data_IF_667745399820
#
_entry.id   IF_667745399820
#
_cell.length_a   1.000
_cell.length_b   1.000
_cell.length_c   1.000
_cell.angle_alpha   90.00
_cell.angle_beta   90.00
_cell.angle_gamma   90.00
#
_symmetry.space_group_name_H-M   'P 1'
#
loop_
_entity.id
_entity.type
_entity.pdbx_description
1 polymer ?
#
# COMPACT_ATOMS: atom_id res chain seq x y z
N UNK A 1 15.36 -14.48 -5.19
CA UNK A 1 16.12 -13.11 -4.73
C UNK A 1 16.33 -12.31 -5.56
N UNK A 2 17.16 -13.26 -6.41
CA UNK A 2 17.30 -12.33 -7.75
C UNK A 2 16.28 -11.03 -8.24
N UNK A 3 14.84 -11.56 -8.52
CA UNK A 3 14.17 -10.52 -9.39
C UNK A 3 13.59 -9.59 -8.28
N UNK A 4 13.48 -9.65 -7.20
CA UNK A 4 12.92 -8.21 -6.46
C UNK A 4 14.50 -7.54 -6.09
N UNK A 5 15.75 -7.85 -6.26
CA UNK A 5 16.49 -6.87 -6.38
C UNK A 5 16.86 -5.77 -7.65
N UNK A 6 16.64 -7.19 -8.51
CA UNK A 6 16.88 -6.48 -10.21
C UNK A 6 15.65 -5.52 -10.27
N UNK A 7 14.38 -5.60 -9.73
CA UNK A 7 13.00 -4.69 -10.00
C UNK A 7 13.41 -3.75 -8.93
N UNK A 8 14.09 -3.54 -7.66
CA UNK A 8 14.35 -2.68 -6.85
C UNK A 8 15.46 -1.85 -7.57
N UNK A 9 16.10 -2.32 -8.02
CA UNK A 9 17.31 -1.57 -8.81
C UNK A 9 16.78 -0.54 -9.72
N UNK A 10 15.61 -1.43 -10.99
CA UNK A 10 15.48 -1.00 -11.77
C UNK A 10 14.55 0.79 -11.45
N UNK A 11 13.49 0.03 -10.36
CA UNK A 11 12.71 1.14 -9.71
C UNK A 11 13.49 2.44 -9.80
N UNK A 12 14.72 2.41 -9.01
CA UNK A 12 15.90 3.20 -8.23
C UNK A 12 16.31 3.84 -9.45
N UNK A 13 16.63 3.51 -10.39
CA UNK A 13 17.02 3.76 -11.77
C UNK A 13 16.54 4.63 -12.53
N UNK A 14 14.93 4.27 -13.04
CA UNK A 14 13.80 5.16 -13.57
C UNK A 14 13.33 6.54 -12.60
N UNK A 15 13.86 6.13 -11.13
CA UNK A 15 13.39 7.42 -10.52
C UNK A 15 14.40 8.75 -10.70
N UNK A 16 15.89 8.13 -10.57
CA UNK A 16 17.10 9.09 -10.67
C UNK A 16 16.70 9.87 -12.15
N UNK A 17 16.76 8.60 -13.37
CA UNK A 17 16.54 9.14 -14.72
C UNK A 17 15.48 10.29 -14.57
N UNK A 18 14.01 10.07 -13.87
CA UNK A 18 13.09 11.05 -14.32
C UNK A 18 13.64 12.26 -13.27
N UNK A 19 13.99 12.27 -12.14
CA UNK A 19 14.55 13.73 -11.73
C UNK A 19 15.54 14.46 -12.53
N UNK A 20 16.66 13.43 -13.30
CA UNK A 20 17.22 14.32 -13.76
C UNK A 20 16.80 14.98 -15.14
N UNK A 21 15.99 14.22 -16.07
CA UNK A 21 15.13 14.42 -17.06
C UNK A 21 14.14 15.66 -17.15
N UNK A 22 13.61 15.29 -15.96
CA UNK A 22 12.04 15.94 -15.47
C UNK A 22 12.83 17.47 -14.69
N UNK A 23 13.75 17.72 -14.57
CA UNK A 23 14.61 18.92 -14.70
C UNK A 23 13.65 19.82 -15.55
N UNK A 24 13.69 19.35 -16.98
CA UNK A 24 13.07 20.26 -18.05
C UNK A 24 11.91 20.13 -18.14
N UNK A 25 10.94 19.42 -17.01
CA UNK A 25 9.83 19.55 -17.09
C UNK A 25 8.84 20.38 -16.24
N UNK A 26 8.24 21.77 -16.94
CA UNK A 26 7.62 22.49 -15.71
C UNK A 26 6.82 22.36 -14.96
N UNK A 27 6.81 22.82 -14.11
CA UNK A 27 6.17 22.22 -12.32
C UNK A 27 4.03 22.56 -12.85
N UNK A 28 4.23 23.12 -13.86
CA UNK A 28 2.55 23.36 -14.46
C UNK A 28 2.28 22.78 -14.70
N UNK A 29 3.00 21.62 -15.77
CA UNK A 29 2.57 20.38 -16.30
C UNK A 29 3.03 19.00 -15.47
N UNK A 30 3.62 18.84 -14.44
CA UNK A 30 3.72 18.59 -12.94
C UNK A 30 2.35 18.85 -12.21
N UNK A 31 1.95 19.48 -12.37
CA UNK A 31 0.86 19.33 -11.48
C UNK A 31 -0.43 18.67 -11.72
N UNK A 32 -0.97 18.59 -13.02
CA UNK A 32 -2.49 17.80 -13.28
C UNK A 32 -1.73 16.77 -12.62
N UNK A 33 -0.69 15.91 -12.40
CA UNK A 33 -0.01 14.36 -12.51
C UNK A 33 -0.26 14.27 -11.00
N UNK A 34 0.37 15.43 -10.21
CA UNK A 34 -0.04 15.17 -8.37
C UNK A 34 -1.31 15.40 -8.40
N UNK A 35 -1.86 15.91 -8.96
CA UNK A 35 -3.32 15.76 -8.82
C UNK A 35 -4.51 14.81 -9.14
N UNK A 36 -4.10 13.76 -10.20
CA UNK A 36 -4.60 12.58 -10.40
C UNK A 36 -3.89 11.83 -9.42
N UNK A 37 -2.77 11.36 -9.28
CA UNK A 37 -2.32 10.93 -8.07
C UNK A 37 -2.65 10.76 -7.16
N UNK A 38 -3.15 12.05 -6.08
CA UNK A 38 -4.29 12.57 -4.86
C UNK A 38 -5.46 11.48 -5.42
N UNK A 39 -6.31 11.97 -6.75
CA UNK A 39 -7.53 11.21 -6.69
C UNK A 39 -7.12 9.71 -7.10
N UNK A 40 -6.64 9.48 -7.67
CA UNK A 40 -6.16 7.75 -7.62
C UNK A 40 -5.69 6.94 -6.23
N UNK A 41 -4.76 7.71 -5.16
CA UNK A 41 -4.63 7.82 -4.05
C UNK A 41 -6.05 7.26 -3.00
N UNK A 42 -6.60 8.35 -3.40
CA UNK A 42 -7.94 8.66 -2.04
C UNK A 42 -9.60 7.58 -2.84
N UNK A 43 -9.10 7.18 -4.24
CA UNK A 43 -10.70 6.09 -4.71
C UNK A 43 -9.29 4.54 -3.95
N UNK A 44 -8.50 4.90 -3.93
CA UNK A 44 -8.32 3.30 -3.25
C UNK A 44 -8.05 2.98 -2.00
N UNK A 45 -8.01 4.50 -1.48
CA UNK A 45 -7.92 4.57 0.07
C UNK A 45 -9.58 4.10 0.61
N UNK A 46 -10.61 4.72 -0.51
CA UNK A 46 -12.25 4.41 -0.33
C UNK A 46 -12.53 2.95 -0.41
N UNK A 47 -12.02 2.63 -1.80
CA UNK A 47 -12.28 0.97 -2.13
C UNK A 47 -11.87 -0.26 -1.19
N UNK A 48 -10.61 0.31 -0.99
CA UNK A 48 -10.10 -0.66 0.15
C UNK A 48 -10.35 -0.66 1.04
N UNK A 49 -10.57 0.35 1.42
CA UNK A 49 -11.50 0.68 3.08
C UNK A 49 -12.58 -0.08 3.23
N UNK A 50 -13.20 0.27 2.66
CA UNK A 50 -14.40 0.15 2.66
C UNK A 50 -15.01 -2.00 2.35
N UNK A 51 -14.49 -2.42 1.67
CA UNK A 51 -14.43 -3.76 0.89
C UNK A 51 -13.63 -4.35 2.49
N UNK A 52 -12.38 -3.39 3.36
CA UNK A 52 -12.11 -4.33 4.43
C UNK A 52 -13.10 -4.15 5.29
N UNK A 53 -13.85 -3.39 5.61
CA UNK A 53 -15.25 -3.46 6.36
C UNK A 53 -16.34 -4.14 6.21
N UNK A 54 -16.40 -4.57 5.30
CA UNK A 54 -17.63 -5.41 4.75
C UNK A 54 -16.95 -7.05 4.76
N UNK A 55 -15.78 -7.52 4.76
CA UNK A 55 -15.52 -8.65 4.31
C UNK A 55 -14.69 -9.46 5.61
N UNK A 56 -14.34 -8.06 6.48
CA UNK A 56 -13.41 -8.33 7.89
C UNK A 56 -13.95 -7.86 9.11
N UNK A 57 -15.51 -7.43 9.28
CA UNK A 57 -15.98 -7.07 10.30
C UNK A 57 -15.33 -7.00 11.96
N UNK A 58 -15.29 -8.51 12.00
CA UNK A 58 -14.59 -8.97 13.31
C UNK A 58 -13.47 -8.31 13.66
N UNK A 59 -12.59 -8.46 12.52
CA UNK A 59 -11.05 -8.10 12.71
C UNK A 59 -11.18 -6.60 12.74
N UNK A 60 -11.68 -5.80 12.18
CA UNK A 60 -11.56 -4.21 12.39
C UNK A 60 -12.19 -3.99 13.74
N UNK A 61 -12.98 -5.03 14.45
CA UNK A 61 -13.60 -4.30 15.70
C UNK A 61 -12.84 -5.10 16.95
N UNK A 62 -12.06 -5.94 16.56
CA UNK A 62 -11.02 -6.26 17.36
C UNK A 62 -9.30 -5.59 17.56
N UNK A 63 -9.50 -5.10 16.46
CA UNK A 63 -8.48 -3.91 16.24
C UNK A 63 -8.84 -2.90 16.77
N UNK A 64 -10.31 -2.55 17.00
CA UNK A 64 -10.29 -0.80 17.60
C UNK A 64 -10.44 -1.08 18.97
N UNK A 65 -10.86 -2.72 19.73
CA UNK A 65 -11.14 -2.80 21.06
C UNK A 65 -9.88 -2.74 21.80
N UNK A 66 -9.12 -2.23 21.65
CA UNK A 66 -7.33 -2.38 22.55
C UNK A 66 -6.76 -3.18 23.22
N UNK A 67 -7.75 -4.73 22.58
CA UNK A 67 -7.24 -6.03 23.51
C UNK A 67 -5.95 -6.66 23.21
N UNK A 68 -4.80 -6.71 24.02
CA UNK A 68 -3.87 -7.00 24.30
C UNK A 68 -3.96 -8.54 24.72
N UNK A 69 -3.77 -9.35 23.57
CA UNK A 69 -3.44 -10.85 23.70
C UNK A 69 -1.92 -10.99 22.53
N UNK A 70 -1.23 -11.62 23.03
CA UNK A 70 0.18 -12.10 22.26
C UNK A 70 -0.25 -13.10 21.74
N UNK A 71 -1.16 -13.02 20.60
CA UNK A 71 -1.29 -13.90 19.58
C UNK A 71 -0.52 -14.05 18.90
N UNK A 72 0.58 -14.69 18.25
CA UNK A 72 1.50 -14.96 17.54
C UNK A 72 1.13 -15.10 15.89
N UNK A 73 -0.45 -15.19 15.97
CA UNK A 73 -1.09 -15.24 14.40
C UNK A 73 -1.00 -13.79 13.70
N UNK A 74 -0.79 -12.49 14.46
CA UNK A 74 -1.27 -11.15 14.19
C UNK A 74 -0.89 -10.44 12.90
N UNK A 75 0.63 -11.21 12.38
CA UNK A 75 1.78 -11.16 11.96
C UNK A 75 1.29 -10.90 10.16
N UNK A 76 0.44 -11.55 10.25
CA UNK A 76 -0.89 -12.07 8.73
C UNK A 76 -1.71 -10.92 8.32
N UNK A 77 -2.51 -10.39 9.57
CA UNK A 77 -3.17 -9.60 9.72
C UNK A 77 -3.10 -8.49 9.13
N UNK A 78 -2.18 -7.77 9.52
CA UNK A 78 -1.07 -6.23 9.61
C UNK A 78 -0.98 -5.81 8.10
N UNK A 79 -0.94 -7.59 7.24
CA UNK A 79 -0.28 -6.98 5.89
C UNK A 79 -1.21 -6.77 4.93
N UNK A 80 -2.57 -7.29 5.33
CA UNK A 80 -4.26 -6.78 4.89
C UNK A 80 -4.63 -5.26 4.84
N UNK A 81 -3.78 -4.56 6.02
CA UNK A 81 -4.34 -2.84 5.97
C UNK A 81 -3.18 -2.17 5.60
N UNK A 82 -1.71 -3.03 4.54
CA UNK A 82 -0.58 -2.85 3.88
C UNK A 82 -1.12 -1.47 2.90
N UNK A 83 -2.21 -1.49 2.15
CA UNK A 83 -2.46 -0.84 0.89
C UNK A 83 -3.43 -0.15 1.06
N UNK A 84 -4.10 -0.03 2.60
CA UNK A 84 -4.87 1.23 3.08
C UNK A 84 -3.90 2.47 3.71
N UNK A 85 -3.16 1.76 4.23
CA UNK A 85 -1.74 2.51 4.72
C UNK A 85 -0.64 3.62 3.74
N UNK A 86 -0.30 2.61 3.26
CA UNK A 86 0.25 2.95 1.95
C UNK A 86 -0.41 4.24 0.97
N UNK A 87 -1.41 4.29 0.44
CA UNK A 87 -2.10 5.00 -0.33
C UNK A 87 -2.52 6.14 0.49
N UNK A 88 -3.05 6.11 1.99
CA UNK A 88 -3.01 7.11 2.62
C UNK A 88 -1.83 8.17 3.04
N UNK A 89 -0.66 7.44 3.00
CA UNK A 89 0.31 8.00 3.07
C UNK A 89 0.95 8.93 1.90
N UNK A 90 0.75 7.76 0.66
CA UNK A 90 0.85 8.75 -0.56
C UNK A 90 -0.20 10.03 -0.95
N UNK A 91 -1.28 10.06 -0.28
CA UNK A 91 -2.41 10.88 -0.34
C UNK A 91 -1.85 12.21 0.52
N UNK A 92 -1.51 11.89 1.99
CA UNK A 92 -1.07 12.70 2.47
C UNK A 92 0.36 14.04 2.42
N UNK A 93 1.30 12.69 1.68
CA UNK A 93 2.65 13.59 0.74
C UNK A 93 2.29 14.51 -0.52
N UNK A 94 1.45 13.97 -1.32
CA UNK A 94 0.98 15.04 -2.28
C UNK A 94 0.24 16.41 -1.86
N UNK A 95 -0.78 15.96 -0.97
CA UNK A 95 -1.59 17.50 -0.18
C UNK A 95 -0.30 18.24 0.58
N UNK A 96 0.57 17.69 1.47
CA UNK A 96 1.80 18.59 1.83
C UNK A 96 2.21 19.47 0.94
N UNK A 97 2.93 18.34 -0.60
CA UNK A 97 3.31 19.21 -1.82
C UNK A 97 2.66 20.45 -2.64
N UNK A 98 1.18 20.38 -2.23
CA UNK A 98 0.03 20.87 -2.62
C UNK A 98 0.10 22.44 -1.68
N UNK A 99 0.06 22.37 -0.79
CA UNK A 99 0.46 23.62 0.37
C UNK A 99 1.89 24.14 0.21
N UNK A 100 2.76 23.48 0.23
CA UNK A 100 4.18 23.71 0.48
C UNK A 100 4.80 24.43 -0.65
N UNK A 101 4.70 23.98 -2.24
CA UNK A 101 5.34 24.03 -2.90
C UNK A 101 4.68 25.44 -3.67
N UNK A 102 3.59 26.18 -2.96
CA UNK A 102 3.12 27.74 -3.14
C UNK A 102 4.28 28.22 -2.75
N UNK A 103 4.15 28.32 -1.18
CA UNK A 103 4.96 28.80 -0.04
C UNK A 103 6.26 29.03 -0.36
N UNK A 104 7.39 27.73 -1.38
CA UNK A 104 8.43 27.37 -1.55
C UNK A 104 8.86 28.93 -2.91
N UNK A 105 7.94 28.68 -3.76
CA UNK A 105 7.73 29.69 -4.91
C UNK A 105 8.66 31.57 -4.50
N UNK A 106 7.96 31.48 -2.78
CA UNK A 106 8.12 32.56 -2.69
C UNK A 106 9.22 33.29 -2.59
N UNK A 107 10.26 32.20 -2.45
CA UNK A 107 11.96 32.57 -1.91
C UNK A 107 12.68 32.75 -2.92
N UNK A 108 13.68 33.77 -3.62
CA UNK A 108 14.56 34.37 -4.45
C UNK A 108 15.73 32.71 -4.62
N UNK A 109 15.41 32.37 -3.70
CA UNK A 109 16.90 31.28 -3.60
C UNK A 109 16.25 30.09 -4.32
N UNK A 110 15.06 29.74 -4.16
CA UNK A 110 14.44 28.60 -4.74
C UNK A 110 14.16 28.78 -6.42
N UNK A 111 13.43 30.14 -7.01
CA UNK A 111 13.73 30.47 -8.09
C UNK A 111 15.31 30.47 -8.81
N UNK A 112 16.00 31.13 -7.91
CA UNK A 112 17.60 30.76 -8.73
C UNK A 112 18.09 29.17 -8.86
N UNK A 113 17.37 28.31 -8.12
CA UNK A 113 17.74 27.05 -8.59
C UNK A 113 16.63 26.19 -9.24
N UNK A 114 15.87 26.37 -10.15
CA UNK A 114 14.42 26.14 -9.93
C UNK A 114 14.53 24.69 -10.94
N UNK A 115 15.47 24.47 -11.42
CA UNK A 115 15.73 23.60 -12.19
C UNK A 115 15.86 22.20 -11.20
N UNK A 116 16.53 22.28 -10.19
CA UNK A 116 17.01 21.62 -9.18
C UNK A 116 15.71 20.82 -8.60
N UNK A 117 14.97 21.89 -8.21
CA UNK A 117 13.32 22.06 -7.48
C UNK A 117 12.59 21.29 -8.05
N UNK A 118 12.41 21.79 -9.64
CA UNK A 118 11.83 20.86 -10.78
C UNK A 118 12.15 19.16 -11.08
N UNK A 119 13.43 19.19 -10.73
CA UNK A 119 14.16 17.36 -11.53
C UNK A 119 13.58 17.03 -9.93
N UNK A 120 13.92 17.35 -8.92
CA UNK A 120 12.99 16.80 -7.45
C UNK A 120 11.97 16.82 -7.30
N UNK A 121 11.22 17.74 -7.62
CA UNK A 121 9.34 17.55 -7.73
C UNK A 121 9.41 16.05 -8.99
N UNK A 122 9.69 16.30 -9.97
CA UNK A 122 9.63 15.25 -10.93
C UNK A 122 10.07 13.71 -10.41
N UNK A 123 11.09 13.33 -9.82
CA UNK A 123 11.34 12.32 -9.51
C UNK A 123 10.51 11.79 -8.05
N UNK A 124 10.23 13.01 -7.14
CA UNK A 124 9.22 12.53 -6.22
C UNK A 124 7.67 12.01 -7.00
N UNK A 125 7.75 12.54 -7.74
CA UNK A 125 5.88 12.11 -8.40
C UNK A 125 6.28 10.61 -8.56
N UNK A 126 7.10 10.15 -10.00
CA UNK A 126 7.13 9.55 -10.67
C UNK A 126 7.54 7.85 -9.27
N UNK A 127 8.26 8.16 -8.18
CA UNK A 127 8.38 7.44 -7.06
C UNK A 127 7.13 7.32 -6.27
N UNK A 128 6.46 8.37 -6.22
CA UNK A 128 5.02 8.16 -5.71
C UNK A 128 3.87 7.27 -6.44
N UNK A 129 4.34 7.63 -7.32
CA UNK A 129 3.73 6.93 -8.74
C UNK A 129 3.63 5.38 -8.66
N UNK A 130 5.00 5.25 -8.49
CA UNK A 130 5.37 3.64 -8.56
C UNK A 130 4.73 2.70 -7.32
N UNK A 131 4.72 3.74 -6.42
CA UNK A 131 4.33 3.03 -5.12
C UNK A 131 2.82 3.18 -5.12
N UNK A 132 2.70 4.32 -5.83
CA UNK A 132 0.91 3.84 -5.84
C UNK A 132 0.74 2.89 -6.86
N UNK A 133 1.28 2.29 -7.89
CA UNK A 133 1.04 1.09 -8.89
C UNK A 133 1.28 0.19 -7.94
N UNK A 134 2.56 -0.08 -7.22
CA UNK A 134 2.52 -1.58 -6.79
C UNK A 134 1.36 -1.28 -5.34
N UNK A 135 1.36 -0.43 -4.96
CA UNK A 135 0.11 -0.38 -4.00
C UNK A 135 -1.34 -1.32 -4.46
N UNK A 136 -1.61 -0.78 -5.79
CA UNK A 136 -2.72 -1.21 -6.35
C UNK A 136 -2.74 -2.73 -6.64
N UNK A 137 -1.24 -3.00 -7.40
CA UNK A 137 -0.76 -4.23 -7.67
C UNK A 137 -0.86 -5.53 -6.35
N UNK A 138 -0.59 -4.98 -5.44
CA UNK A 138 -0.77 -5.46 -4.17
C UNK A 138 -2.36 -5.87 -3.29
N UNK A 139 -3.10 -4.71 -3.47
CA UNK A 139 -4.27 -4.83 -3.32
C UNK A 139 -5.26 -5.65 -4.29
N UNK A 140 -5.27 -5.56 -5.40
CA UNK A 140 -5.35 -6.94 -6.38
C UNK A 140 -5.15 -8.12 -6.27
N UNK A 141 -4.19 -8.19 -5.61
CA UNK A 141 -3.71 -10.08 -5.07
C UNK A 141 -4.20 -10.60 -3.96
N UNK A 142 -4.32 -9.36 -3.21
CA UNK A 142 -4.67 -9.89 -1.56
C UNK A 142 -6.10 -10.73 -1.38
N UNK A 143 -7.29 -10.48 -2.70
CA UNK A 143 -8.36 -11.65 -2.38
C UNK A 143 -7.69 -13.10 -3.02
N UNK A 144 -6.45 -13.15 -3.81
CA UNK A 144 -6.56 -14.30 -4.01
C UNK A 144 -5.61 -15.16 -3.23
N UNK A 145 -4.54 -13.96 -2.52
CA UNK A 145 -3.34 -14.58 -1.50
C UNK A 145 -4.46 -15.37 -0.26
N UNK A 146 -5.96 -14.68 -0.30
CA UNK A 146 -6.84 -15.24 0.98
C UNK A 146 -7.38 -16.41 0.66
N UNK A 147 -7.62 -16.53 -0.12
CA UNK A 147 -8.65 -17.55 -0.78
C UNK A 147 -7.41 -18.61 -0.55
N UNK A 148 -6.08 -18.48 -1.12
CA UNK A 148 -5.06 -19.53 -0.89
C UNK A 148 -4.89 -19.69 0.41
N UNK A 149 -4.68 -18.94 1.67
CA UNK A 149 -4.74 -18.93 2.93
C UNK A 149 -6.10 -20.12 3.31
N UNK A 150 -7.08 -19.82 3.50
CA UNK A 150 -8.06 -19.80 3.60
C UNK A 150 -8.21 -21.31 3.20
N UNK A 151 -7.82 -22.14 2.06
CA UNK A 151 -8.06 -23.43 1.52
C UNK A 151 -7.13 -23.86 2.15
N UNK A 152 -5.81 -23.20 2.15
CA UNK A 152 -4.69 -24.23 2.99
C UNK A 152 -5.26 -24.27 4.91
N UNK A 153 -5.88 -23.45 5.25
CA UNK A 153 -6.28 -23.66 6.68
C UNK A 153 -7.62 -25.26 6.48
N UNK A 154 -8.39 -25.17 5.67
CA UNK A 154 -9.41 -25.40 5.28
C UNK A 154 -8.92 -27.40 5.44
N UNK A 155 -8.23 -27.20 4.29
CA UNK A 155 -6.77 -28.83 3.77
C UNK A 155 -6.55 -28.98 5.18
N UNK A 156 -5.85 -28.43 5.94
CA UNK A 156 -4.94 -28.73 7.18
C UNK A 156 -6.32 -29.16 8.23
N UNK A 157 -6.86 -28.32 8.31
CA UNK A 157 -8.71 -29.00 9.36
C UNK A 157 -9.28 -30.40 9.01
N UNK A 158 -9.25 -30.89 7.67
CA UNK A 158 -10.11 -31.54 7.17
C UNK A 158 -8.98 -32.30 7.46
N UNK A 159 -7.41 -32.48 7.15
CA UNK A 159 -6.61 -33.34 7.77
C UNK A 159 -6.58 -34.25 8.81
N UNK A 160 -6.32 -33.01 9.97
CA UNK A 160 -6.44 -33.06 11.30
C UNK A 160 -7.44 -34.16 12.11
N UNK A 161 -8.88 -33.63 11.50
CA UNK A 161 -10.19 -34.45 11.38
C UNK A 161 -9.99 -35.51 11.18
N UNK A 162 -9.35 -35.96 9.71
CA UNK A 162 -9.46 -37.27 9.26
C UNK A 162 -8.24 -38.19 9.99
N UNK A 163 -7.34 -37.54 11.01
CA UNK A 163 -6.22 -38.28 11.57
C UNK A 163 -6.65 -38.42 13.19
N UNK A 164 -8.08 -37.33 13.59
CA UNK A 164 -8.22 -37.76 15.20
C UNK A 164 -9.62 -38.74 14.64
N UNK A 165 -9.33 -40.47 16.06
CA UNK A 165 -10.12 -41.13 16.15
C UNK A 165 -11.77 -40.67 16.15
N UNK A 166 -12.57 -40.82 15.74
CA UNK A 166 -13.88 -40.50 16.08
C UNK A 166 -14.32 -41.52 17.05
N UNK A 167 -14.47 -40.72 18.31
CA UNK A 167 -14.59 -41.44 19.66
C UNK A 167 -16.31 -41.79 19.56
N UNK A 168 -16.29 -42.95 18.73
CA UNK A 168 -17.38 -43.87 18.82
C UNK A 168 -17.28 -44.57 19.89
N UNK A 169 -18.92 -44.42 20.49
CA UNK A 169 -19.31 -45.60 21.74
C UNK A 169 -18.41 -45.30 22.86
N UNK A 170 -19.39 -45.15 24.08
CA UNK A 170 -20.47 -46.11 24.93
C UNK A 170 -21.46 -45.07 25.70
N UNK A 171 -22.17 -45.63 25.01
CA UNK A 171 -23.62 -45.53 25.92
C UNK A 171 -23.31 -46.89 26.50
N UNK A 172 -23.83 -46.87 27.92
CA UNK A 172 -24.49 -48.40 28.42
C UNK A 172 -25.76 -47.61 29.60
N UNK A 173 -27.00 -48.33 29.01
CA UNK A 173 -28.36 -48.75 29.55
C UNK A 173 -28.38 -47.99 30.91
#
# INVERSE_FOLDING_TARGET
>A
MKLKVVSGIACVVVVLLAGILGRNVAFALQWPLFEALRTTASIIFAVVGAWFAIIYPERLKKSFRGGGTTDSNGQGIHRLFTPIVHSTAILATVLIIGVVAPLLKQFDWILSHKDIFRGISYGLLVFLTLWQLATVLFSLIGPDMVKRYVSRQDRAEEAAQAVMPSRKDNSPQ
#
